data_IF_263221306073
#
_entry.id   IF_263221306073
#
_cell.length_a   1.000
_cell.length_b   1.000
_cell.length_c   1.000
_cell.angle_alpha   90.00
_cell.angle_beta   90.00
_cell.angle_gamma   90.00
#
_symmetry.space_group_name_H-M   'P 1'
#
loop_
_entity.id
_entity.type
_entity.pdbx_description
1 polymer ?
#
# COMPACT_ATOMS: atom_id res chain seq x y z
N UNK A 1 3.97 -10.07 5.38
CA UNK A 1 2.93 -10.14 5.39
C UNK A 1 2.12 -9.88 6.86
N UNK A 2 2.70 -10.33 7.51
CA UNK A 2 2.20 -9.78 8.65
C UNK A 2 2.11 -8.14 9.71
N UNK A 3 2.53 -7.29 8.88
CA UNK A 3 2.48 -5.92 8.52
C UNK A 3 1.65 -5.31 8.25
N UNK A 4 0.79 -6.00 7.09
CA UNK A 4 -0.65 -5.20 6.56
C UNK A 4 -1.34 -5.31 8.09
N UNK A 5 -1.59 -6.88 8.47
CA UNK A 5 -2.69 -6.86 9.78
C UNK A 5 -2.71 -5.38 10.72
N UNK A 6 -1.66 -5.69 11.15
CA UNK A 6 -1.23 -4.94 12.08
C UNK A 6 -1.58 -3.24 11.96
N UNK A 7 -1.51 -2.90 10.56
CA UNK A 7 -1.74 -1.31 9.91
C UNK A 7 -2.78 -1.45 9.80
N UNK A 8 -4.31 -2.55 9.58
CA UNK A 8 -5.67 -2.56 9.43
C UNK A 8 -6.01 -2.30 10.80
N UNK A 9 -5.58 -3.36 11.97
CA UNK A 9 -5.98 -3.35 13.10
C UNK A 9 -6.16 -2.07 13.55
N UNK A 10 -4.89 -1.51 13.45
CA UNK A 10 -4.66 -0.17 14.59
C UNK A 10 -5.60 1.16 13.83
N UNK A 11 -5.63 0.88 12.46
CA UNK A 11 -6.96 2.09 12.36
C UNK A 11 -8.44 2.03 12.43
N UNK A 12 -9.03 0.01 12.40
CA UNK A 12 -9.57 -0.07 13.07
C UNK A 12 -10.24 0.07 14.75
N UNK A 13 -9.39 -0.21 15.69
CA UNK A 13 -9.22 0.32 17.04
C UNK A 13 -9.03 1.78 16.74
N UNK A 14 -8.63 2.90 16.31
CA UNK A 14 -8.67 4.25 15.85
C UNK A 14 -10.56 4.84 15.34
N UNK A 15 -11.05 3.40 14.57
CA UNK A 15 -12.33 4.32 14.30
C UNK A 15 -13.15 3.80 15.29
N UNK A 16 -12.79 2.20 16.01
CA UNK A 16 -13.92 2.03 17.38
C UNK A 16 -14.04 2.77 18.29
N UNK A 17 -12.49 3.58 18.68
CA UNK A 17 -12.56 4.68 19.40
C UNK A 17 -12.89 6.05 19.14
N UNK A 18 -13.76 6.03 17.91
CA UNK A 18 -14.26 7.38 17.76
C UNK A 18 -15.65 7.00 17.79
N UNK A 19 -16.53 5.86 17.60
CA UNK A 19 -17.90 5.59 16.71
C UNK A 19 -18.35 4.77 18.38
N UNK A 20 -17.80 3.65 19.13
CA UNK A 20 -18.00 3.45 20.26
C UNK A 20 -17.48 4.16 21.57
N UNK A 21 -16.23 4.67 21.63
CA UNK A 21 -16.26 5.29 23.09
C UNK A 21 -16.26 6.63 23.19
N UNK A 22 -17.09 7.60 21.92
CA UNK A 22 -17.24 8.76 21.68
C UNK A 22 -15.88 9.79 21.71
N UNK A 23 -15.12 9.33 21.91
CA UNK A 23 -13.69 9.83 21.91
C UNK A 23 -13.26 11.19 20.85
N UNK A 24 -12.73 12.45 20.94
CA UNK A 24 -13.07 13.58 19.97
C UNK A 24 -11.74 12.95 19.03
N UNK A 25 -12.08 12.51 17.56
CA UNK A 25 -11.22 12.85 16.34
C UNK A 25 -10.07 13.29 16.84
N UNK A 26 -10.16 14.37 17.65
CA UNK A 26 -8.21 15.31 17.88
C UNK A 26 -7.69 14.37 19.10
N UNK A 27 -8.15 13.81 19.95
CA UNK A 27 -7.26 12.99 20.73
C UNK A 27 -7.27 11.68 20.30
N UNK A 28 -7.69 10.92 19.30
CA UNK A 28 -7.46 9.44 18.86
C UNK A 28 -6.32 10.23 17.83
N UNK A 29 -6.57 10.81 17.01
CA UNK A 29 -5.30 11.65 15.82
C UNK A 29 -3.88 11.59 16.85
N UNK A 30 -4.26 12.06 17.55
CA UNK A 30 -2.99 12.55 18.76
C UNK A 30 -2.51 10.92 19.31
N UNK A 31 -3.79 10.09 20.50
CA UNK A 31 -2.80 8.58 20.54
C UNK A 31 -2.45 7.99 19.50
N UNK A 32 -3.14 8.05 18.26
CA UNK A 32 -2.30 7.40 17.08
C UNK A 32 -1.39 7.90 16.48
N UNK A 33 -0.92 8.92 16.84
CA UNK A 33 0.13 9.68 16.07
C UNK A 33 -0.03 9.47 14.41
N UNK A 34 -1.33 10.14 14.00
CA UNK A 34 -1.89 10.13 13.16
C UNK A 34 -2.04 11.86 12.81
N UNK A 35 -2.88 12.04 11.44
CA UNK A 35 -3.32 13.56 11.29
C UNK A 35 -4.91 13.04 11.43
N UNK A 36 -5.68 14.36 12.12
CA UNK A 36 -7.31 14.14 11.82
C UNK A 36 -7.91 13.69 10.20
N UNK A 37 -7.40 14.70 9.44
CA UNK A 37 -7.70 14.21 7.80
C UNK A 37 -7.48 12.41 8.00
N UNK A 38 -6.45 11.69 8.56
CA UNK A 38 -6.75 10.83 8.33
C UNK A 38 -7.48 9.72 9.12
N UNK A 39 -7.76 10.47 10.25
CA UNK A 39 -8.88 9.40 10.96
C UNK A 39 -10.32 9.94 10.42
N UNK A 40 -10.34 11.02 9.60
CA UNK A 40 -11.68 11.33 8.98
C UNK A 40 -12.02 10.44 7.70
N UNK A 41 -10.53 10.30 6.99
CA UNK A 41 -11.04 9.47 5.74
C UNK A 41 -11.45 7.99 6.48
N UNK A 42 -10.60 7.17 7.31
CA UNK A 42 -11.07 6.53 7.88
C UNK A 42 -12.29 5.61 8.22
N UNK A 43 -12.55 7.02 8.77
CA UNK A 43 -14.61 6.90 9.11
C UNK A 43 -15.04 6.86 7.72
N UNK A 44 -14.93 7.82 6.63
CA UNK A 44 -15.74 7.82 5.47
C UNK A 44 -15.24 6.58 5.13
N UNK A 45 -14.57 5.21 5.23
CA UNK A 45 -14.14 4.62 4.32
C UNK A 45 -14.92 3.54 5.01
N UNK A 46 -14.53 3.52 6.69
CA UNK A 46 -15.32 2.02 7.20
C UNK A 46 -16.92 2.35 6.93
N UNK A 47 -17.28 3.16 7.15
CA UNK A 47 -19.06 3.82 6.94
C UNK A 47 -19.60 3.20 5.30
N UNK A 48 -18.58 3.26 4.16
CA UNK A 48 -18.45 3.06 3.23
C UNK A 48 -18.51 1.31 2.68
N UNK A 49 -17.43 1.24 3.40
CA UNK A 49 -16.91 -0.51 2.89
C UNK A 49 -16.59 -1.29 3.89
N UNK A 50 -17.17 -1.43 5.52
CA UNK A 50 -16.57 -1.74 6.35
C UNK A 50 -15.31 -1.60 6.63
N UNK A 51 -14.31 -2.99 7.54
CA UNK A 51 -13.42 -3.49 7.54
C UNK A 51 -12.31 -3.25 6.58
N UNK A 52 -13.29 -3.63 5.00
CA UNK A 52 -12.42 -3.48 3.68
C UNK A 52 -11.35 -2.32 3.30
N UNK A 53 -12.42 -1.29 3.75
CA UNK A 53 -12.04 -0.01 3.31
C UNK A 53 -11.15 0.69 4.23
N UNK A 54 -10.66 -0.19 5.13
CA UNK A 54 -9.38 0.51 6.39
C UNK A 54 -8.35 -0.40 5.64
N UNK A 55 -8.23 -1.68 5.01
CA UNK A 55 -7.04 -2.10 4.08
C UNK A 55 -6.42 -1.28 3.31
N UNK A 56 -5.36 -1.42 3.19
CA UNK A 56 -4.33 -0.68 2.16
C UNK A 56 -4.51 -0.94 0.88
N UNK A 57 -4.97 0.13 0.40
CA UNK A 57 -5.35 0.18 -1.28
C UNK A 57 -3.65 0.53 -2.21
N UNK A 58 -3.98 -0.25 -2.98
CA UNK A 58 -2.37 0.14 -3.90
C UNK A 58 -2.86 1.40 -4.42
N UNK A 59 -1.75 2.04 -4.00
CA UNK A 59 -0.97 3.12 -4.28
C UNK A 59 -0.55 3.48 -5.77
N UNK A 60 -0.64 2.56 -6.32
CA UNK A 60 -0.82 2.80 -7.89
C UNK A 60 -2.24 3.41 -8.29
N UNK A 61 -1.55 4.22 -9.22
CA UNK A 61 -2.67 5.14 -10.35
C UNK A 61 -3.92 3.90 -11.06
N UNK A 62 -5.03 4.23 -10.89
CA UNK A 62 -5.88 3.32 -11.58
C UNK A 62 -5.41 3.11 -13.12
N UNK A 63 -5.01 4.40 -13.51
CA UNK A 63 -5.17 4.23 -14.90
C UNK A 63 -3.64 4.84 -15.25
N UNK A 64 -2.68 4.74 -16.29
CA UNK A 64 -1.90 5.89 -16.58
C UNK A 64 -2.04 6.04 -18.02
N UNK A 65 -2.11 6.64 -18.83
CA UNK A 65 -2.42 7.04 -20.25
C UNK A 65 -1.79 6.30 -21.16
N UNK A 66 -0.29 5.74 -20.82
CA UNK A 66 0.70 5.17 -21.86
C UNK A 66 0.42 3.58 -20.85
N UNK A 67 -0.26 3.38 -19.85
CA UNK A 67 0.13 1.84 -19.69
C UNK A 67 -0.33 1.12 -20.92
N UNK A 68 0.47 0.26 -21.44
CA UNK A 68 0.54 -0.42 -22.52
C UNK A 68 -0.25 -1.73 -21.98
N UNK A 69 -0.68 -2.69 -23.21
CA UNK A 69 -1.81 -3.61 -23.41
C UNK A 69 -1.27 -4.76 -22.37
N UNK A 70 -2.09 -5.33 -21.41
CA UNK A 70 -1.55 -6.39 -20.55
C UNK A 70 -1.06 -7.11 -21.17
N UNK A 71 -1.45 -7.84 -22.05
CA UNK A 71 -1.16 -8.66 -22.88
C UNK A 71 0.59 -8.86 -23.80
N UNK A 72 0.80 -7.13 -23.64
CA UNK A 72 2.26 -6.89 -24.37
C UNK A 72 2.87 -7.04 -23.02
N UNK A 73 2.61 -6.42 -22.17
CA UNK A 73 3.20 -6.53 -20.50
C UNK A 73 3.57 -7.96 -20.31
N UNK A 74 2.44 -9.03 -20.32
CA UNK A 74 3.08 -10.27 -19.97
C UNK A 74 4.03 -10.94 -21.00
N UNK A 75 4.34 -10.79 -22.52
CA UNK A 75 4.66 -10.80 -23.49
C UNK A 75 6.07 -10.37 -23.06
N UNK A 76 6.37 -9.42 -22.80
CA UNK A 76 7.96 -8.87 -22.72
C UNK A 76 8.44 -8.89 -21.25
N UNK A 77 7.47 -9.06 -20.19
CA UNK A 77 7.76 -10.27 -18.75
C UNK A 77 7.95 -11.35 -19.05
N UNK A 78 7.49 -12.56 -20.04
CA UNK A 78 8.10 -13.32 -20.27
C UNK A 78 9.32 -13.80 -21.45
N UNK A 79 9.49 -12.91 -22.10
CA UNK A 79 10.41 -12.73 -22.90
C UNK A 79 11.76 -12.38 -22.27
N UNK A 80 11.45 -11.30 -21.38
CA UNK A 80 12.50 -10.91 -20.35
C UNK A 80 13.07 -12.61 -19.50
N UNK A 81 12.09 -13.12 -19.04
CA UNK A 81 12.66 -14.41 -18.42
C UNK A 81 13.16 -15.42 -19.33
N UNK A 82 12.96 -15.65 -19.78
CA UNK A 82 13.47 -16.76 -21.22
C UNK A 82 14.69 -16.25 -21.98
N UNK A 83 15.17 -14.76 -21.63
CA UNK A 83 16.45 -14.20 -21.86
C UNK A 83 16.91 -13.38 -20.69
N UNK A 84 17.40 -14.24 -20.17
CA UNK A 84 18.08 -12.95 -18.70
C UNK A 84 19.72 -12.40 -19.42
N UNK A 85 20.01 -13.05 -20.23
CA UNK A 85 21.36 -12.07 -21.17
C UNK A 85 20.85 -10.66 -21.88
N UNK A 86 19.48 -10.89 -22.03
CA UNK A 86 19.64 -9.26 -22.95
C UNK A 86 19.31 -8.14 -21.94
N UNK A 87 19.46 -8.42 -20.93
CA UNK A 87 19.48 -7.08 -19.62
C UNK A 87 21.16 -6.93 -19.84
N UNK A 88 21.40 -5.64 -19.08
CA UNK A 88 22.69 -5.29 -18.83
C UNK A 88 23.31 -6.63 -17.74
N UNK A 89 24.45 -6.45 -18.50
CA UNK A 89 25.19 -7.69 -17.61
C UNK A 89 25.60 -7.48 -16.15
N UNK A 90 25.40 -8.38 -15.33
CA UNK A 90 25.32 -7.90 -13.76
C UNK A 90 27.05 -7.77 -13.67
N UNK A 91 27.69 -6.59 -12.94
CA UNK A 91 28.65 -6.59 -12.53
C UNK A 91 29.28 -7.57 -12.12
N UNK A 92 30.29 -8.59 -12.24
CA UNK A 92 31.15 -9.37 -11.39
C UNK A 92 31.42 -8.91 -10.40
N UNK A 93 31.18 -9.54 -9.14
CA UNK A 93 31.34 -8.95 -7.64
C UNK A 93 32.78 -8.92 -7.26
N UNK A 94 33.77 -9.17 -8.22
CA UNK A 94 35.06 -9.59 -7.75
C UNK A 94 35.81 -7.93 -7.68
N UNK A 95 34.98 -7.17 -8.27
CA UNK A 95 35.88 -5.52 -8.49
C UNK A 95 35.85 -5.32 -7.16
N UNK A 96 36.53 -5.16 -5.99
CA UNK A 96 36.34 -4.78 -4.52
C UNK A 96 37.94 -5.34 -3.78
N UNK A 97 39.05 -6.63 -4.35
CA UNK A 97 39.82 -6.53 -3.45
C UNK A 97 40.94 -5.97 -4.64
N UNK A 98 41.50 -4.89 -4.83
CA UNK A 98 42.44 -4.12 -4.55
C UNK A 98 42.75 -2.89 -3.66
#
# INVERSE_FOLDING_TARGET
>A
MLVELSVVEQRYQAVLAVIRDGVPIVEVARRFDVSRQAVHRWLRWYEAQGLAGLADRSHRPSRCSHRMDPAVDVWVTETRRRNPDWGPVPRPVEASLG
#
